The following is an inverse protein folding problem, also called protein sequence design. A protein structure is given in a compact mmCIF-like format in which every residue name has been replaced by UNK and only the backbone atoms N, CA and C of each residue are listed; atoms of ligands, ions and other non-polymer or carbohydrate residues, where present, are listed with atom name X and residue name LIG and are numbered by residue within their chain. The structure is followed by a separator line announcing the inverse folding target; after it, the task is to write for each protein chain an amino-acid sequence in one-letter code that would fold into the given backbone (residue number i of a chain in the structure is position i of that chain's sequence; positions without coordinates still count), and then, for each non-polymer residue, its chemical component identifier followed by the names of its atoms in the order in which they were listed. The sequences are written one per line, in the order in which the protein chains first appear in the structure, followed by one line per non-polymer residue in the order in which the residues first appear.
data_IF_326166773133
#
_entry.id   IF_326166773133
#
_cell.length_a   1.000
_cell.length_b   1.000
_cell.length_c   1.000
_cell.angle_alpha   90.00
_cell.angle_beta   90.00
_cell.angle_gamma   90.00
#
_symmetry.space_group_name_H-M   'P 1'
#
loop_
_entity.id
_entity.type
_entity.pdbx_description
1 polymer ?
#
# COMPACT_ATOMS: atom_id res chain seq x y z
N UNK A 1 -27.40 9.45 39.41
CA UNK A 1 -26.10 9.21 39.58
C UNK A 1 -25.50 8.63 38.17
N UNK A 2 -25.14 9.21 36.98
CA UNK A 2 -25.07 8.49 35.73
C UNK A 2 -23.76 7.84 35.79
N UNK A 3 -23.98 6.25 35.62
CA UNK A 3 -22.96 5.58 34.66
C UNK A 3 -23.60 4.45 34.17
N UNK A 4 -24.09 4.61 32.59
CA UNK A 4 -24.34 3.07 31.79
C UNK A 4 -23.13 2.73 30.66
N UNK A 5 -23.89 2.24 30.21
CA UNK A 5 -23.08 1.43 29.04
C UNK A 5 -21.69 0.59 29.51
N UNK A 6 -21.99 -1.20 29.85
CA UNK A 6 -20.13 -2.11 29.58
C UNK A 6 -20.68 -2.19 28.23
N UNK A 7 -19.14 -0.53 28.00
CA UNK A 7 -18.04 -0.80 26.70
C UNK A 7 -17.83 -1.81 26.18
N UNK A 8 -18.09 -2.40 25.09
CA UNK A 8 -17.39 -3.10 23.93
C UNK A 8 -15.96 -2.49 23.75
N UNK A 9 -14.92 -3.19 23.94
CA UNK A 9 -13.79 -2.84 24.04
C UNK A 9 -13.37 -2.68 22.37
N UNK A 10 -13.13 -1.68 21.64
CA UNK A 10 -13.86 -1.09 20.35
C UNK A 10 -12.52 -1.36 19.61
N UNK A 11 -11.16 -1.42 19.97
CA UNK A 11 -9.82 -1.96 19.20
C UNK A 11 -9.53 -3.14 19.06
N UNK A 12 -10.46 -3.79 17.92
CA UNK A 12 -9.79 -4.50 16.98
C UNK A 12 -10.37 -4.04 15.14
N UNK A 13 -9.81 -3.17 15.20
CA UNK A 13 -10.38 -2.78 13.95
C UNK A 13 -9.26 -3.65 12.76
N UNK A 14 -10.17 -4.93 12.48
CA UNK A 14 -9.38 -5.87 11.68
C UNK A 14 -8.76 -5.56 10.04
N UNK A 15 -8.12 -4.52 10.31
CA UNK A 15 -7.88 -3.96 8.69
C UNK A 15 -6.46 -2.91 8.40
N UNK A 16 -5.71 -3.36 9.95
CA UNK A 16 -4.51 -2.74 9.50
C UNK A 16 -3.69 -3.71 8.72
N UNK A 17 -3.40 -3.30 7.49
CA UNK A 17 -1.97 -4.14 6.88
C UNK A 17 -0.84 -3.46 7.17
N UNK A 18 0.43 -3.95 7.63
CA UNK A 18 1.54 -3.34 7.35
C UNK A 18 2.42 -3.89 6.16
N UNK A 19 3.04 -3.05 5.56
CA UNK A 19 4.37 -3.40 4.97
C UNK A 19 5.60 -3.95 5.56
N UNK A 20 5.57 -5.49 6.01
CA UNK A 20 6.82 -5.95 6.48
C UNK A 20 7.63 -6.30 5.13
N UNK A 21 8.08 -5.87 4.32
CA UNK A 21 8.73 -6.44 3.21
C UNK A 21 8.46 -5.68 1.89
N UNK A 22 9.67 -4.37 1.78
CA UNK A 22 9.29 -3.98 -0.15
C UNK A 22 10.92 -4.38 -0.87
N UNK A 23 11.12 -4.62 -1.67
CA UNK A 23 12.08 -4.52 -2.91
C UNK A 23 11.72 -4.14 -4.00
N UNK A 24 12.64 -2.89 -4.56
CA UNK A 24 12.84 -2.28 -5.72
C UNK A 24 13.08 -3.62 -7.05
N UNK A 25 12.19 -3.32 -7.93
CA UNK A 25 12.24 -4.31 -9.00
C UNK A 25 12.80 -3.90 -10.54
N UNK A 26 12.69 -2.43 -10.37
CA UNK A 26 13.74 -1.94 -11.50
C UNK A 26 12.31 -1.04 -11.98
N UNK A 27 12.67 0.10 -12.70
CA UNK A 27 11.66 1.34 -13.71
C UNK A 27 10.76 2.18 -12.29
N UNK A 28 10.08 1.63 -11.94
CA UNK A 28 8.96 2.01 -10.88
C UNK A 28 8.20 1.35 -10.47
N UNK A 29 8.44 -0.29 -10.59
CA UNK A 29 7.95 -1.45 -9.75
C UNK A 29 8.92 -1.81 -8.62
N UNK A 30 7.65 -2.28 -7.63
CA UNK A 30 8.16 -1.96 -6.52
C UNK A 30 7.37 -4.06 -6.10
N UNK A 31 7.94 -4.86 -5.76
CA UNK A 31 7.49 -5.39 -5.10
C UNK A 31 7.50 -5.34 -3.19
N UNK A 32 5.58 -5.66 -2.70
CA UNK A 32 5.59 -5.63 -1.77
C UNK A 32 5.02 -6.64 -0.94
N UNK A 33 5.65 -6.96 0.83
CA UNK A 33 5.11 -8.50 1.30
C UNK A 33 4.33 -7.21 2.22
N UNK A 34 2.99 -8.32 2.77
CA UNK A 34 1.85 -7.48 3.81
C UNK A 34 1.95 -8.80 4.78
N UNK A 35 2.04 -8.39 6.32
CA UNK A 35 1.93 -9.52 7.29
C UNK A 35 0.88 -10.17 7.45
N UNK A 36 -0.06 -9.84 6.23
CA UNK A 36 -1.40 -10.87 6.19
C UNK A 36 -1.24 -11.70 5.40
N UNK A 37 -0.03 -11.99 4.81
CA UNK A 37 0.33 -12.66 3.72
C UNK A 37 0.46 -12.25 2.07
N UNK A 38 -0.15 -11.21 2.07
CA UNK A 38 -0.22 -10.81 0.30
C UNK A 38 0.75 -10.26 0.08
N UNK A 39 1.54 -10.54 -1.31
CA UNK A 39 2.29 -9.96 -1.93
C UNK A 39 2.39 -10.21 -3.19
N UNK A 40 2.80 -9.34 -3.95
CA UNK A 40 3.31 -8.93 -5.13
C UNK A 40 3.77 -7.45 -5.86
N UNK A 41 3.72 -7.41 -6.50
CA UNK A 41 4.85 -6.26 -7.89
C UNK A 41 3.77 -5.72 -8.05
N UNK A 42 3.72 -4.08 -7.54
CA UNK A 42 2.65 -3.05 -7.88
C UNK A 42 3.45 -2.14 -9.32
N UNK A 43 3.42 -1.32 -9.64
CA UNK A 43 3.61 -0.61 -10.66
C UNK A 43 3.39 0.47 -10.02
N UNK A 44 4.05 1.76 -9.84
CA UNK A 44 3.60 2.56 -9.20
C UNK A 44 4.11 4.13 -10.26
N UNK A 45 4.58 3.44 -11.36
CA UNK A 45 4.73 4.71 -12.48
C UNK A 45 3.65 5.20 -12.73
N UNK A 46 2.13 4.98 -12.59
CA UNK A 46 0.98 5.26 -12.97
C UNK A 46 0.69 6.29 -11.62
N UNK A 47 1.27 6.26 -10.50
CA UNK A 47 0.61 7.21 -9.37
C UNK A 47 1.56 8.23 -9.17
N UNK A 48 2.99 8.23 -9.87
CA UNK A 48 4.09 9.28 -10.27
C UNK A 48 3.27 10.50 -10.21
N UNK A 49 2.47 11.03 -10.41
CA UNK A 49 1.53 12.21 -10.89
C UNK A 49 1.35 13.31 -9.51
N UNK A 50 1.45 14.36 -9.98
CA UNK A 50 1.42 15.52 -9.25
C UNK A 50 2.55 15.97 -8.94
N UNK A 51 3.02 17.62 -8.16
CA UNK A 51 3.87 17.97 -7.83
C UNK A 51 5.05 17.37 -6.62
N UNK A 52 4.19 16.61 -5.60
CA UNK A 52 4.98 16.02 -4.83
C UNK A 52 5.68 14.75 -5.42
N UNK A 53 5.23 13.92 -6.42
CA UNK A 53 5.74 12.84 -6.93
C UNK A 53 6.42 13.19 -8.25
N UNK A 54 6.59 14.34 -8.61
CA UNK A 54 7.78 14.57 -10.02
C UNK A 54 9.07 14.47 -9.61
N UNK A 55 9.22 14.42 -8.19
CA UNK A 55 11.20 13.94 -7.76
C UNK A 55 11.46 12.78 -8.26
N UNK A 56 10.37 11.75 -7.94
CA UNK A 56 10.01 10.46 -7.74
C UNK A 56 10.43 9.90 -8.94
N UNK A 57 9.83 10.57 -10.31
CA UNK A 57 9.88 9.76 -11.73
C UNK A 57 11.47 10.10 -12.04
N UNK A 58 12.38 10.23 -11.38
CA UNK A 58 13.65 9.94 -10.95
C UNK A 58 13.93 8.63 -10.40
N UNK A 59 14.52 7.46 -10.92
CA UNK A 59 14.86 6.07 -10.23
C UNK A 59 15.60 6.00 -9.76
N UNK A 60 17.19 6.92 -9.50
CA UNK A 60 17.79 7.20 -8.28
C UNK A 60 16.60 8.03 -7.12
N UNK A 61 15.93 8.28 -7.06
CA UNK A 61 14.99 8.92 -5.93
C UNK A 61 13.78 8.14 -5.64
N UNK A 62 13.53 7.43 -6.67
CA UNK A 62 12.32 6.14 -6.30
C UNK A 62 13.41 4.90 -5.49
N UNK A 63 14.71 4.48 -5.98
CA UNK A 63 15.20 3.83 -5.17
C UNK A 63 15.41 4.15 -3.93
N UNK A 64 14.94 5.33 -3.40
CA UNK A 64 15.88 5.94 -2.09
C UNK A 64 14.50 5.78 -0.85
N UNK A 65 13.55 5.02 -1.17
CA UNK A 65 12.47 4.98 -0.27
C UNK A 65 12.85 4.21 0.70
N UNK A 66 12.40 4.38 2.06
CA UNK A 66 12.41 3.69 3.12
C UNK A 66 11.06 3.18 3.44
N UNK A 67 11.55 1.98 4.11
CA UNK A 67 10.04 0.96 4.43
C UNK A 67 10.06 1.22 6.31
N UNK A 68 9.00 2.06 6.60
CA UNK A 68 8.64 2.48 7.89
C UNK A 68 7.00 2.31 8.18
N UNK A 69 6.73 0.63 8.49
CA UNK A 69 5.55 0.48 8.06
C UNK A 69 4.66 0.76 6.65
N UNK A 70 5.30 1.69 6.15
CA UNK A 70 4.98 1.62 4.48
C UNK A 70 5.95 2.26 3.86
N UNK A 71 6.04 2.33 2.45
CA UNK A 71 7.03 3.16 1.54
C UNK A 71 6.64 4.80 2.01
N UNK A 72 7.97 5.32 2.32
CA UNK A 72 8.01 6.56 2.51
C UNK A 72 9.48 7.35 1.76
N UNK A 73 9.28 8.99 1.28
CA UNK A 73 10.53 9.12 0.67
C UNK A 73 10.64 10.60 1.35
N UNK A 74 11.95 10.93 1.22
CA UNK A 74 12.77 12.08 1.87
C UNK A 74 11.93 13.54 1.37
N UNK A 75 11.13 13.15 0.29
CA UNK A 75 10.62 14.77 -0.22
C UNK A 75 9.13 14.83 0.26
N UNK A 76 8.46 13.72 1.66
CA UNK A 76 7.65 14.04 1.96
C UNK A 76 6.21 13.13 1.43
N UNK A 77 6.62 12.32 -0.13
CA UNK A 77 5.91 11.47 -0.31
C UNK A 77 5.79 10.41 0.73
N UNK A 78 4.57 9.57 0.70
CA UNK A 78 4.34 8.45 1.36
C UNK A 78 3.24 7.92 0.19
N UNK A 79 3.31 6.35 0.48
CA UNK A 79 2.22 5.75 0.26
C UNK A 79 1.68 4.84 1.11
N UNK A 80 0.27 5.11 1.73
CA UNK A 80 -0.49 4.17 2.86
C UNK A 80 -0.08 2.56 2.36
N UNK A 81 -0.07 1.78 3.44
CA UNK A 81 -0.43 0.30 2.84
C UNK A 81 -1.50 -0.11 2.41
N UNK A 82 -3.09 0.44 3.24
CA UNK A 82 -3.78 0.65 2.35
C UNK A 82 -3.96 0.73 1.00
N UNK A 83 -3.24 1.66 0.43
CA UNK A 83 -3.47 2.09 -1.08
C UNK A 83 -2.69 1.02 -1.96
N UNK A 84 -1.62 0.40 -1.56
CA UNK A 84 -0.62 -0.14 -1.86
C UNK A 84 -1.68 -1.81 -2.17
N UNK A 85 -2.53 -2.22 -0.84
CA UNK A 85 -2.79 -3.28 -0.66
C UNK A 85 -3.77 -3.57 -1.89
N UNK A 86 -4.81 -2.15 -1.70
CA UNK A 86 -6.32 -2.25 -2.94
C UNK A 86 -5.53 -2.50 -4.13
N UNK A 87 -4.69 -1.30 -4.41
CA UNK A 87 -4.21 -1.60 -6.06
C UNK A 87 -3.37 -3.18 -6.08
N UNK A 88 -2.59 -3.82 -4.85
CA UNK A 88 -2.64 -5.30 -5.97
C UNK A 88 -3.76 -6.19 -5.79
N UNK A 89 -4.41 -5.68 -4.91
CA UNK A 89 -5.96 -6.77 -5.03
C UNK A 89 -6.57 -6.37 -6.19
N UNK A 90 -7.08 -4.97 -6.75
CA UNK A 90 -7.39 -4.50 -7.72
C UNK A 90 -6.42 -5.48 -8.94
N UNK A 91 -5.27 -5.39 -8.93
CA UNK A 91 -4.14 -5.89 -10.00
C UNK A 91 -4.73 -7.63 -10.35
N UNK A 92 -4.81 -8.25 -9.13
CA UNK A 92 -5.21 -9.15 -8.76
C UNK A 92 -6.91 -9.93 -9.18
N UNK A 93 -7.57 -9.23 -9.24
CA UNK A 93 -9.01 -9.36 -9.19
C UNK A 93 -9.43 -9.30 -10.33
N UNK A 94 -8.50 -9.04 -11.64
CA UNK A 94 -9.02 -9.22 -13.33
C UNK A 94 -8.27 -11.09 -13.21
N UNK A 95 -10.04 -11.36 -12.77
CA UNK A 95 -10.22 -13.16 -13.91
C UNK A 95 -11.01 -13.75 -12.35
N UNK A 96 -12.42 -13.63 -12.44
CA UNK A 96 -13.18 -14.66 -12.36
C UNK A 96 -14.58 -14.20 -12.48
N UNK A 97 -14.65 -14.87 -13.65
CA UNK A 97 -16.43 -15.22 -13.78
C UNK A 97 -17.30 -14.11 -14.69
N UNK A 98 -17.64 -13.69 -15.73
CA UNK A 98 -17.84 -15.10 -16.82
C UNK A 98 -19.61 -15.64 -16.29
N UNK A 99 -20.11 -14.46 -17.44
CA UNK A 99 -21.77 -14.75 -17.13
C UNK A 99 -22.52 -15.81 -16.58
N UNK A 100 -23.66 -15.42 -15.94
CA UNK A 100 -24.55 -16.46 -15.45
C UNK A 100 -25.96 -16.06 -16.34
N UNK A 101 -25.90 -16.83 -17.12
CA UNK A 101 -27.23 -16.93 -18.04
C UNK A 101 -28.61 -17.12 -17.39
#
# INVERSE_FOLDING_TARGET
MSNPSNGSIPWSDPTFVHVIEARYRGGYRVWLRFDDGLEGELDLERELYGQVFEPLKDPEFFRSFAVDDTLTWSNGADFAPEFLHERLSASGAGRVRGDQE
#
